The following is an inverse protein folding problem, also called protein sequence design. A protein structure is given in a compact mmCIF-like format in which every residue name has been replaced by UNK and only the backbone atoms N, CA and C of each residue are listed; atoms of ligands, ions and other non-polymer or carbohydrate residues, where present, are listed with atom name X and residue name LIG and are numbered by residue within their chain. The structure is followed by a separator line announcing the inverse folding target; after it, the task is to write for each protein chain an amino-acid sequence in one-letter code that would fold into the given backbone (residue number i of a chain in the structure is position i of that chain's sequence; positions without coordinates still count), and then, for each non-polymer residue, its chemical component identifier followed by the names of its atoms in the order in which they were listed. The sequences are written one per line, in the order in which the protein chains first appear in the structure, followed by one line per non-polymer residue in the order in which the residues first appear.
data_IF_465794495734
#
_entry.id   IF_465794495734
#
_cell.length_a   1.000
_cell.length_b   1.000
_cell.length_c   1.000
_cell.angle_alpha   90.00
_cell.angle_beta   90.00
_cell.angle_gamma   90.00
#
_symmetry.space_group_name_H-M   'P 1'
#
loop_
_entity.id
_entity.type
_entity.pdbx_description
1 polymer ?
#
# COMPACT_ATOMS: atom_id res chain seq x y z
N UNK A 1 -33.36 -10.97 -57.88
CA UNK A 1 -33.85 -11.58 -56.21
C UNK A 1 -34.50 -10.25 -56.39
N UNK A 2 -36.01 -10.60 -55.61
CA UNK A 2 -36.77 -9.66 -55.56
C UNK A 2 -36.67 -8.78 -54.31
N UNK A 3 -36.12 -7.53 -53.90
CA UNK A 3 -35.77 -7.18 -53.27
C UNK A 3 -36.21 -6.94 -51.71
N UNK A 4 -37.11 -8.31 -51.12
CA UNK A 4 -37.62 -8.76 -49.92
C UNK A 4 -36.83 -9.11 -49.38
N UNK A 5 -36.88 -8.75 -47.83
CA UNK A 5 -35.26 -8.72 -46.87
C UNK A 5 -36.07 -9.30 -45.59
N UNK A 6 -35.78 -10.34 -44.88
CA UNK A 6 -35.84 -11.06 -43.22
C UNK A 6 -35.01 -10.29 -42.31
N UNK A 7 -35.88 -9.28 -41.62
CA UNK A 7 -34.81 -8.39 -40.30
C UNK A 7 -35.10 -9.70 -39.32
N UNK A 8 -33.91 -9.79 -38.21
CA UNK A 8 -34.58 -9.84 -36.52
C UNK A 8 -33.54 -9.30 -35.81
N UNK A 9 -34.28 -8.20 -35.27
CA UNK A 9 -33.87 -7.46 -33.89
C UNK A 9 -33.85 -8.27 -33.04
N UNK A 10 -32.79 -7.56 -31.93
CA UNK A 10 -32.17 -8.53 -30.86
C UNK A 10 -33.56 -7.84 -29.79
N UNK A 11 -33.89 -8.60 -28.39
CA UNK A 11 -34.55 -7.24 -27.86
C UNK A 11 -34.16 -6.23 -27.00
N UNK A 12 -32.21 -6.16 -27.21
CA UNK A 12 -31.86 -4.74 -27.04
C UNK A 12 -31.80 -3.71 -27.87
N UNK A 13 -32.26 -4.31 -29.09
CA UNK A 13 -32.50 -3.01 -29.73
C UNK A 13 -33.99 -2.58 -30.07
N UNK A 14 -33.74 -1.13 -30.56
CA UNK A 14 -34.80 -0.80 -30.90
C UNK A 14 -34.87 -0.52 -32.46
N UNK A 15 -35.91 -1.53 -33.07
CA UNK A 15 -35.99 -1.24 -34.30
C UNK A 15 -36.62 -0.73 -35.03
N UNK A 16 -37.04 0.82 -35.78
CA UNK A 16 -37.82 1.68 -36.59
C UNK A 16 -37.42 1.31 -37.94
N UNK A 17 -39.16 0.93 -38.52
CA UNK A 17 -39.15 1.43 -39.54
C UNK A 17 -39.82 2.00 -40.71
N UNK A 18 -38.87 2.92 -41.55
CA UNK A 18 -39.51 3.75 -42.45
C UNK A 18 -40.15 3.80 -43.45
N UNK A 19 -41.19 3.93 -43.47
CA UNK A 19 -42.14 3.95 -45.01
C UNK A 19 -42.51 5.10 -45.78
N UNK A 20 -41.93 5.43 -46.77
CA UNK A 20 -42.35 7.11 -47.89
C UNK A 20 -42.28 8.07 -46.46
N UNK A 21 -41.34 8.16 -45.62
CA UNK A 21 -41.44 9.14 -44.46
C UNK A 21 -42.08 8.72 -43.07
N UNK A 22 -43.18 7.46 -42.88
CA UNK A 22 -43.49 7.56 -41.96
C UNK A 22 -43.44 6.06 -41.32
N UNK A 23 -43.28 5.43 -40.14
CA UNK A 23 -42.72 4.34 -39.23
C UNK A 23 -43.98 3.65 -39.50
N UNK A 24 -43.65 2.33 -39.62
CA UNK A 24 -44.80 1.35 -39.95
C UNK A 24 -44.75 0.41 -38.88
N UNK A 25 -43.50 0.15 -38.49
CA UNK A 25 -43.40 -0.77 -37.33
C UNK A 25 -42.34 -0.26 -36.58
N UNK A 26 -42.11 -0.60 -35.20
CA UNK A 26 -41.28 0.25 -34.77
C UNK A 26 -41.50 -0.84 -33.20
N UNK A 27 -40.37 -0.96 -32.42
CA UNK A 27 -39.86 -2.13 -30.81
C UNK A 27 -38.72 -2.91 -30.87
N UNK A 28 -39.06 -3.31 -29.99
CA UNK A 28 -37.57 -4.47 -29.45
C UNK A 28 -37.93 -5.43 -30.11
N UNK A 29 -37.14 -6.61 -30.21
CA UNK A 29 -37.36 -8.55 -30.39
C UNK A 29 -38.17 -8.58 -31.77
N UNK A 30 -38.38 -7.21 -32.71
CA UNK A 30 -39.01 -7.71 -33.84
C UNK A 30 -38.33 -8.66 -34.83
N UNK A 31 -38.88 -9.15 -35.98
CA UNK A 31 -38.79 -10.16 -36.68
C UNK A 31 -39.88 -9.91 -38.30
N UNK A 32 -39.16 -9.67 -39.15
CA UNK A 32 -40.60 -9.70 -40.18
C UNK A 32 -40.00 -9.41 -41.41
N UNK A 33 -40.22 -9.25 -42.64
CA UNK A 33 -39.92 -9.52 -44.12
C UNK A 33 -40.04 -7.93 -44.20
N UNK A 34 -39.47 -7.36 -45.25
CA UNK A 34 -39.79 -5.95 -45.58
C UNK A 34 -39.13 -6.04 -47.02
N UNK A 35 -39.37 -4.74 -47.96
CA UNK A 35 -38.84 -4.86 -49.01
C UNK A 35 -37.99 -3.57 -48.72
N UNK A 36 -37.21 -3.91 -49.03
CA UNK A 36 -35.70 -3.16 -48.77
C UNK A 36 -35.58 -1.62 -49.87
N UNK A 37 -36.04 -1.49 -51.00
CA UNK A 37 -35.85 -0.29 -52.13
C UNK A 37 -36.53 0.85 -51.23
N UNK A 38 -38.28 0.31 -50.57
CA UNK A 38 -38.85 1.36 -50.42
C UNK A 38 -38.79 1.16 -48.73
N UNK A 39 -37.91 1.14 -47.79
CA UNK A 39 -37.95 0.52 -46.62
C UNK A 39 -36.89 1.18 -45.81
N UNK A 40 -36.54 1.90 -45.26
CA UNK A 40 -35.22 2.56 -44.51
C UNK A 40 -36.00 1.72 -42.89
N UNK A 41 -34.50 1.27 -42.16
CA UNK A 41 -34.90 0.63 -41.16
C UNK A 41 -33.37 0.89 -40.22
N UNK A 42 -33.97 1.67 -38.41
CA UNK A 42 -32.64 2.32 -38.18
C UNK A 42 -32.74 1.38 -36.84
N UNK A 43 -31.59 1.09 -36.59
CA UNK A 43 -31.40 0.38 -34.90
C UNK A 43 -30.90 1.14 -34.01
N UNK A 44 -31.47 1.34 -32.78
CA UNK A 44 -30.93 2.01 -31.77
C UNK A 44 -30.55 0.73 -30.92
N UNK A 45 -29.34 0.91 -30.19
CA UNK A 45 -29.07 0.00 -29.15
C UNK A 45 -29.55 0.61 -27.74
N UNK A 46 -30.71 -0.16 -27.06
CA UNK A 46 -30.98 0.39 -25.55
C UNK A 46 -29.92 -0.41 -24.20
N UNK A 47 -28.92 -1.20 -24.69
CA UNK A 47 -28.52 -1.33 -23.16
C UNK A 47 -27.11 -0.52 -23.12
N UNK A 48 -27.31 -0.61 -21.54
CA UNK A 48 -26.41 0.44 -21.31
C UNK A 48 -24.89 0.35 -21.65
N UNK A 49 -24.26 1.49 -22.35
CA UNK A 49 -22.67 1.53 -22.52
C UNK A 49 -22.37 2.06 -21.39
N UNK A 50 -20.95 1.75 -20.97
CA UNK A 50 -20.36 2.19 -19.95
C UNK A 50 -18.76 3.13 -20.50
N UNK A 51 -18.42 4.05 -20.57
CA UNK A 51 -17.68 5.10 -21.42
C UNK A 51 -16.41 5.56 -20.18
N UNK A 52 -15.16 5.21 -20.54
CA UNK A 52 -14.48 5.44 -19.49
C UNK A 52 -13.71 7.12 -19.97
N UNK A 53 -13.28 7.80 -18.90
CA UNK A 53 -12.83 9.31 -19.30
C UNK A 53 -11.99 9.86 -18.71
N UNK A 54 -11.05 10.84 -19.63
CA UNK A 54 -10.17 11.77 -19.27
C UNK A 54 -10.48 13.17 -19.42
N UNK A 55 -10.23 13.52 -18.27
CA UNK A 55 -10.80 15.49 -18.58
C UNK A 55 -9.49 15.72 -18.35
N UNK A 56 -8.94 16.87 -19.02
CA UNK A 56 -7.99 17.91 -18.50
C UNK A 56 -9.03 19.14 -18.00
N UNK A 57 -8.93 19.85 -16.88
CA UNK A 57 -9.69 21.18 -16.99
C UNK A 57 -8.94 21.79 -16.12
N UNK A 58 -9.81 23.14 -15.96
CA UNK A 58 -9.07 24.38 -14.82
C UNK A 58 -9.76 24.56 -14.04
N UNK A 59 -9.14 24.45 -12.47
CA UNK A 59 -10.63 25.40 -11.11
C UNK A 59 -10.42 26.73 -11.20
N UNK A 60 -11.26 27.10 -10.39
CA UNK A 60 -11.31 28.33 -9.89
C UNK A 60 -9.98 29.24 -9.84
N UNK A 61 -9.41 28.36 -9.11
CA UNK A 61 -7.35 29.25 -9.13
C UNK A 61 -7.16 29.02 -9.87
N UNK A 62 -7.22 28.55 -11.18
CA UNK A 62 -6.53 28.56 -12.40
C UNK A 62 -5.23 27.65 -12.12
N UNK A 63 -5.93 26.20 -11.60
CA UNK A 63 -5.01 25.18 -11.45
C UNK A 63 -5.04 24.38 -12.16
N UNK A 64 -4.49 22.92 -13.11
CA UNK A 64 -5.15 22.25 -14.06
C UNK A 64 -4.64 21.01 -13.13
N UNK A 65 -6.36 20.06 -13.14
CA UNK A 65 -6.61 18.76 -12.69
C UNK A 65 -6.94 17.96 -13.84
N UNK A 66 -6.38 16.91 -13.69
CA UNK A 66 -6.49 15.58 -14.40
C UNK A 66 -8.18 14.82 -13.48
N UNK A 67 -9.16 14.60 -14.31
CA UNK A 67 -10.75 14.08 -14.03
C UNK A 67 -10.54 12.84 -14.78
N UNK A 68 -10.21 11.56 -14.09
CA UNK A 68 -10.46 9.86 -14.24
C UNK A 68 -11.91 9.26 -13.51
N UNK A 69 -12.35 9.07 -14.81
CA UNK A 69 -13.80 8.46 -14.25
C UNK A 69 -14.56 7.43 -15.28
N UNK A 70 -15.72 7.33 -14.88
CA UNK A 70 -16.32 6.56 -15.99
C UNK A 70 -17.87 7.11 -15.77
N UNK A 71 -18.42 6.85 -17.07
CA UNK A 71 -20.34 7.44 -17.48
C UNK A 71 -20.65 6.21 -18.01
N UNK A 72 -21.90 5.84 -16.95
CA UNK A 72 -22.57 4.56 -18.07
C UNK A 72 -24.32 5.56 -18.24
N UNK A 73 -24.33 5.29 -19.57
CA UNK A 73 -25.64 5.91 -20.41
C UNK A 73 -26.39 4.94 -21.07
N UNK A 74 -27.55 5.03 -20.76
CA UNK A 74 -28.43 4.06 -21.62
C UNK A 74 -29.52 4.82 -22.79
N UNK A 75 -30.13 4.05 -23.68
CA UNK A 75 -30.94 5.39 -24.38
C UNK A 75 -32.41 5.22 -24.21
N UNK A 76 -32.72 5.81 -23.72
CA UNK A 76 -34.28 5.87 -22.90
C UNK A 76 -35.56 6.28 -23.91
N UNK A 77 -35.48 7.32 -24.82
CA UNK A 77 -35.82 7.53 -26.21
C UNK A 77 -35.59 7.27 -27.24
N UNK A 78 -35.63 6.29 -27.89
CA UNK A 78 -34.82 5.46 -29.97
C UNK A 78 -35.23 6.54 -30.70
N UNK A 79 -36.89 6.83 -30.52
CA UNK A 79 -37.44 7.68 -31.54
C UNK A 79 -36.86 9.17 -31.14
N UNK A 80 -36.91 9.86 -30.31
CA UNK A 80 -36.24 11.20 -30.32
C UNK A 80 -35.14 11.62 -30.49
N UNK A 81 -34.09 10.03 -30.54
CA UNK A 81 -32.64 9.94 -30.55
C UNK A 81 -32.43 9.88 -32.31
N UNK A 82 -33.45 8.89 -33.15
CA UNK A 82 -33.33 8.50 -34.45
C UNK A 82 -33.61 9.66 -35.52
N UNK A 83 -34.45 10.31 -34.86
CA UNK A 83 -35.27 11.95 -35.52
C UNK A 83 -33.93 13.11 -35.82
N UNK A 84 -32.77 12.74 -34.38
CA UNK A 84 -31.87 13.76 -34.18
C UNK A 84 -30.38 13.03 -35.15
N UNK A 85 -30.16 11.84 -35.13
CA UNK A 85 -29.05 11.06 -35.60
C UNK A 85 -29.11 10.55 -36.43
N UNK A 86 -28.41 9.54 -36.96
CA UNK A 86 -28.50 8.48 -38.16
C UNK A 86 -27.82 7.26 -37.77
N UNK A 87 -29.41 6.48 -37.30
CA UNK A 87 -29.22 5.13 -37.13
C UNK A 87 -29.76 4.25 -38.24
N UNK A 88 -30.00 4.61 -39.39
CA UNK A 88 -30.01 4.07 -40.18
C UNK A 88 -29.19 2.85 -40.98
N UNK A 89 -29.82 1.46 -41.23
CA UNK A 89 -29.17 0.29 -41.05
C UNK A 89 -28.84 0.22 -42.80
N UNK A 90 -27.93 -0.10 -43.60
CA UNK A 90 -27.42 -0.68 -45.20
C UNK A 90 -27.77 -1.37 -45.38
N UNK A 91 -27.82 -1.80 -46.17
CA UNK A 91 -28.68 -3.49 -46.86
C UNK A 91 -27.23 -4.51 -46.10
N UNK A 92 -26.20 -4.11 -45.65
CA UNK A 92 -26.10 -5.45 -44.86
C UNK A 92 -25.41 -5.75 -43.15
N UNK A 93 -26.72 -4.93 -43.10
CA UNK A 93 -26.76 -4.77 -41.60
C UNK A 93 -25.67 -3.87 -40.62
N UNK A 94 -24.78 -2.76 -41.48
CA UNK A 94 -24.02 -1.95 -40.80
C UNK A 94 -24.67 -0.67 -40.77
N UNK A 95 -24.44 -0.08 -39.34
CA UNK A 95 -24.59 1.41 -39.98
C UNK A 95 -24.47 2.69 -41.13
N UNK A 96 -25.45 3.09 -41.66
CA UNK A 96 -25.05 3.91 -42.89
C UNK A 96 -24.30 5.56 -42.35
N UNK A 97 -24.03 5.99 -41.32
CA UNK A 97 -23.36 6.86 -40.50
C UNK A 97 -22.55 6.47 -39.59
N UNK A 98 -21.99 7.14 -39.54
CA UNK A 98 -21.29 7.31 -38.06
C UNK A 98 -21.42 7.60 -36.97
N UNK A 99 -22.52 8.14 -36.52
CA UNK A 99 -23.46 8.96 -35.47
C UNK A 99 -23.49 8.17 -34.48
N UNK A 100 -23.65 6.77 -34.76
CA UNK A 100 -23.53 5.69 -33.81
C UNK A 100 -22.28 5.58 -32.94
N UNK A 101 -20.96 5.18 -33.39
CA UNK A 101 -19.69 5.68 -33.15
C UNK A 101 -19.68 6.63 -32.44
N UNK A 102 -19.96 7.98 -32.80
CA UNK A 102 -20.05 9.33 -32.24
C UNK A 102 -20.55 9.67 -31.28
N UNK A 103 -21.62 8.62 -31.07
CA UNK A 103 -22.41 9.27 -29.67
C UNK A 103 -21.83 9.29 -28.10
N UNK A 104 -20.95 8.09 -28.12
CA UNK A 104 -20.39 8.48 -26.59
C UNK A 104 -19.36 9.20 -26.54
N UNK A 105 -18.79 10.13 -27.66
CA UNK A 105 -18.12 10.98 -27.49
C UNK A 105 -19.15 12.58 -27.44
N UNK A 106 -20.35 11.97 -27.95
CA UNK A 106 -21.25 13.60 -27.40
C UNK A 106 -21.52 13.37 -26.18
N UNK A 107 -22.06 12.27 -25.44
CA UNK A 107 -21.98 11.98 -23.96
C UNK A 107 -20.89 12.62 -23.35
N UNK A 108 -19.51 11.99 -23.40
CA UNK A 108 -18.53 12.61 -22.84
C UNK A 108 -18.52 13.87 -23.28
N UNK A 109 -18.89 14.46 -24.31
CA UNK A 109 -18.54 16.34 -24.65
C UNK A 109 -19.30 17.11 -23.11
N UNK A 110 -20.43 16.35 -23.22
CA UNK A 110 -21.74 16.74 -22.75
C UNK A 110 -21.24 16.95 -20.95
N UNK A 111 -20.69 15.88 -20.56
CA UNK A 111 -19.82 15.16 -18.94
C UNK A 111 -19.33 16.64 -18.60
N UNK A 112 -17.95 16.27 -19.52
CA UNK A 112 -17.01 17.26 -19.81
C UNK A 112 -17.45 18.85 -19.26
N UNK A 113 -18.29 19.49 -20.49
CA UNK A 113 -18.99 20.57 -19.75
C UNK A 113 -19.01 20.58 -18.38
N UNK A 114 -20.41 19.92 -18.19
CA UNK A 114 -21.16 19.84 -16.81
C UNK A 114 -19.66 20.22 -15.62
N UNK A 115 -18.69 18.93 -16.19
CA UNK A 115 -17.43 19.14 -14.99
C UNK A 115 -16.72 20.89 -14.93
N UNK A 116 -16.48 20.87 -16.24
CA UNK A 116 -16.02 22.77 -16.51
C UNK A 116 -16.95 23.47 -15.63
N UNK A 117 -18.17 23.74 -15.60
CA UNK A 117 -18.96 24.45 -15.16
C UNK A 117 -18.58 23.83 -13.36
N UNK A 118 -18.72 23.16 -13.32
CA UNK A 118 -18.88 22.86 -11.43
C UNK A 118 -17.18 23.39 -10.99
N UNK A 119 -16.14 23.21 -11.26
CA UNK A 119 -15.14 23.64 -11.35
C UNK A 119 -14.28 25.15 -11.57
N UNK A 120 -15.18 25.51 -12.13
CA UNK A 120 -15.06 27.25 -12.34
C UNK A 120 -15.63 27.88 -11.14
N UNK A 121 -16.44 26.88 -9.90
CA UNK A 121 -16.62 27.23 -8.52
C UNK A 121 -15.90 27.02 -8.02
N UNK A 122 -15.16 26.05 -7.98
CA UNK A 122 -14.00 25.49 -6.75
C UNK A 122 -12.69 25.36 -6.84
N UNK A 123 -12.03 25.69 -6.01
CA UNK A 123 -10.92 25.77 -5.76
C UNK A 123 -9.94 24.32 -5.21
N UNK A 124 -8.95 24.26 -6.17
CA UNK A 124 -8.08 22.95 -6.48
C UNK A 124 -8.14 22.05 -4.86
N UNK A 125 -8.02 22.66 -3.77
CA UNK A 125 -8.04 22.47 -2.39
C UNK A 125 -9.47 21.35 -2.38
N UNK A 126 -10.37 21.88 -2.50
CA UNK A 126 -11.94 21.71 -2.39
C UNK A 126 -12.28 20.47 -3.12
N UNK A 127 -11.38 21.13 -4.63
CA UNK A 127 -11.73 19.82 -5.77
C UNK A 127 -11.01 18.70 -5.16
N UNK A 128 -9.96 18.30 -4.69
CA UNK A 128 -8.87 16.99 -4.04
C UNK A 128 -9.52 16.66 -2.95
N UNK A 129 -10.00 17.48 -2.18
CA UNK A 129 -10.58 17.10 -0.62
C UNK A 129 -12.16 16.32 -0.95
N UNK A 130 -13.00 16.56 -1.74
CA UNK A 130 -14.13 16.85 -2.29
C UNK A 130 -14.49 15.83 -3.31
N UNK A 131 -13.73 14.95 -3.68
CA UNK A 131 -14.10 14.19 -4.70
C UNK A 131 -15.26 13.45 -4.81
N UNK A 132 -15.70 12.81 -4.23
CA UNK A 132 -17.29 12.49 -3.49
C UNK A 132 -18.37 13.44 -3.81
N UNK A 133 -18.20 14.66 -3.43
CA UNK A 133 -19.03 15.85 -3.55
C UNK A 133 -19.27 16.34 -5.09
N UNK A 134 -18.18 15.83 -5.15
CA UNK A 134 -17.75 16.94 -6.81
C UNK A 134 -18.76 15.29 -7.85
N UNK A 135 -18.60 14.02 -7.44
CA UNK A 135 -19.00 13.48 -7.97
C UNK A 135 -20.38 13.50 -8.20
N UNK A 136 -21.25 13.22 -6.78
CA UNK A 136 -22.51 13.25 -6.40
C UNK A 136 -22.54 14.90 -7.68
N UNK A 137 -22.47 16.05 -6.96
CA UNK A 137 -22.95 17.04 -8.34
C UNK A 137 -22.76 17.14 -9.42
N UNK A 138 -22.21 16.06 -10.52
CA UNK A 138 -21.69 16.45 -11.28
C UNK A 138 -22.40 15.07 -12.09
N UNK A 139 -22.96 14.29 -11.14
CA UNK A 139 -23.90 13.25 -11.51
C UNK A 139 -25.47 13.73 -11.74
N UNK A 140 -25.84 14.93 -10.57
CA UNK A 140 -27.07 15.62 -10.85
C UNK A 140 -27.04 16.88 -12.03
N UNK A 141 -26.05 17.38 -12.22
CA UNK A 141 -26.04 18.33 -13.09
C UNK A 141 -25.32 17.52 -14.86
N UNK A 142 -25.10 16.62 -14.74
CA UNK A 142 -25.15 16.04 -16.15
C UNK A 142 -26.74 15.19 -16.12
N UNK A 143 -27.21 14.69 -15.74
CA UNK A 143 -28.45 13.92 -15.83
C UNK A 143 -29.78 15.01 -15.73
N UNK A 144 -29.52 16.48 -15.85
CA UNK A 144 -30.43 17.34 -15.76
C UNK A 144 -29.83 18.27 -17.26
N UNK A 145 -28.60 17.61 -17.69
CA UNK A 145 -28.23 18.52 -19.08
C UNK A 145 -28.75 18.42 -20.17
N UNK A 146 -29.86 19.54 -20.75
CA UNK A 146 -30.00 20.03 -21.88
C UNK A 146 -30.07 18.79 -23.23
N UNK A 147 -28.21 19.21 -23.51
CA UNK A 147 -27.74 18.38 -24.11
C UNK A 147 -27.89 16.97 -24.47
N UNK A 148 -28.31 15.89 -23.39
CA UNK A 148 -28.21 14.72 -23.42
C UNK A 148 -30.12 14.52 -23.31
N UNK A 149 -30.66 15.25 -22.64
CA UNK A 149 -32.00 15.20 -22.70
C UNK A 149 -32.84 15.14 -23.78
N UNK A 150 -32.25 16.29 -25.09
CA UNK A 150 -33.03 16.47 -26.31
C UNK A 150 -32.54 15.33 -26.59
N UNK A 151 -31.49 14.83 -27.03
CA UNK A 151 -31.42 13.06 -27.33
C UNK A 151 -31.80 12.00 -27.01
N UNK A 152 -32.96 11.79 -25.59
CA UNK A 152 -33.37 11.02 -25.52
C UNK A 152 -32.34 9.89 -24.46
N UNK A 153 -31.03 10.87 -24.19
CA UNK A 153 -30.36 9.82 -23.51
C UNK A 153 -30.52 10.26 -21.75
N UNK A 154 -30.30 9.34 -21.04
CA UNK A 154 -30.48 8.99 -19.79
C UNK A 154 -28.90 8.98 -19.17
N UNK A 155 -28.47 9.39 -18.35
CA UNK A 155 -26.65 8.61 -17.63
C UNK A 155 -27.44 8.39 -17.06
N UNK A 156 -27.24 6.60 -16.04
CA UNK A 156 -27.23 6.20 -15.46
C UNK A 156 -26.40 6.43 -14.09
N UNK A 157 -24.52 6.31 -14.11
CA UNK A 157 -23.82 6.30 -13.66
C UNK A 157 -22.93 7.07 -13.60
N UNK A 158 -22.86 7.59 -12.35
CA UNK A 158 -21.33 8.59 -13.16
C UNK A 158 -20.21 8.63 -12.11
N UNK A 159 -19.17 7.55 -11.89
CA UNK A 159 -18.18 7.56 -10.92
C UNK A 159 -16.46 8.46 -11.66
N UNK A 160 -16.42 8.83 -10.54
CA UNK A 160 -15.32 9.58 -10.72
C UNK A 160 -13.99 9.00 -9.94
N UNK A 161 -13.25 8.19 -10.73
CA UNK A 161 -12.14 7.38 -9.88
C UNK A 161 -11.31 8.01 -9.46
N UNK A 162 -10.65 9.66 -9.71
CA UNK A 162 -9.37 9.64 -9.19
C UNK A 162 -9.56 11.45 -10.37
N UNK A 163 -8.91 12.21 -9.01
CA UNK A 163 -8.58 13.52 -9.48
C UNK A 163 -6.96 14.04 -9.08
N UNK A 164 -6.35 14.25 -9.82
CA UNK A 164 -4.76 14.81 -10.13
C UNK A 164 -4.83 16.00 -10.35
N UNK A 165 -3.75 16.47 -9.73
CA UNK A 165 -3.37 17.88 -10.24
C UNK A 165 -2.32 17.82 -10.97
N UNK A 166 -1.76 19.08 -11.36
CA UNK A 166 -0.71 19.10 -12.14
C UNK A 166 0.89 18.60 -11.36
N UNK A 167 1.53 17.83 -12.13
CA UNK A 167 2.74 17.19 -10.83
C UNK A 167 3.72 18.46 -10.59
N UNK A 168 3.62 19.28 -10.80
CA UNK A 168 4.63 20.42 -10.22
C UNK A 168 3.18 20.69 -9.34
N UNK A 169 1.66 21.31 -9.33
CA UNK A 169 1.19 21.37 -8.57
C UNK A 169 1.30 20.66 -6.99
N UNK A 170 1.24 19.22 -7.40
CA UNK A 170 0.98 18.28 -6.95
C UNK A 170 2.23 18.07 -5.62
N UNK A 171 3.90 18.27 -6.57
CA UNK A 171 4.70 18.55 -5.38
C UNK A 171 4.85 19.44 -5.02
N UNK A 172 3.97 20.63 -5.24
CA UNK A 172 4.01 22.10 -4.22
C UNK A 172 3.07 21.90 -3.24
N UNK A 173 2.01 20.86 -3.35
CA UNK A 173 1.25 20.53 -2.54
C UNK A 173 1.92 19.37 -1.07
N UNK A 174 2.58 18.75 -1.79
CA UNK A 174 3.20 17.59 -1.07
C UNK A 174 4.33 17.96 -0.40
N UNK A 175 5.19 19.30 -0.60
CA UNK A 175 6.35 19.46 0.12
C UNK A 175 6.09 20.09 1.48
N UNK A 176 5.12 20.87 1.99
CA UNK A 176 5.04 21.43 3.08
C UNK A 176 4.61 20.37 4.15
N UNK A 177 4.08 19.29 3.38
CA UNK A 177 3.71 18.02 3.91
C UNK A 177 4.78 17.06 4.69
N UNK A 178 5.76 17.12 3.72
CA UNK A 178 7.17 16.22 3.50
C UNK A 178 7.87 16.68 4.56
N UNK A 179 8.11 18.12 4.37
CA UNK A 179 8.50 18.53 5.59
C UNK A 179 8.34 18.55 7.09
N UNK A 180 7.15 18.87 6.83
CA UNK A 180 6.36 18.20 8.73
C UNK A 180 6.75 16.77 8.91
N UNK A 181 6.47 15.52 8.01
CA UNK A 181 6.94 14.24 8.19
C UNK A 181 8.49 14.21 8.63
N UNK A 182 9.18 14.71 7.86
CA UNK A 182 10.64 14.67 8.13
C UNK A 182 11.12 15.52 9.44
N UNK A 183 10.74 16.88 9.20
CA UNK A 183 10.53 17.17 11.18
C UNK A 183 10.12 16.42 11.92
N UNK A 184 9.16 15.95 12.01
CA UNK A 184 8.37 14.72 12.95
C UNK A 184 9.36 13.59 13.10
N UNK A 185 9.85 13.37 11.88
CA UNK A 185 10.56 12.01 12.23
C UNK A 185 12.15 12.44 12.80
N UNK A 186 12.66 13.81 12.42
CA UNK A 186 13.94 14.29 13.25
C UNK A 186 14.03 14.90 14.78
N UNK A 187 12.63 15.30 15.08
CA UNK A 187 12.13 15.41 16.30
C UNK A 187 12.33 13.74 17.51
N UNK A 188 11.85 13.09 17.11
CA UNK A 188 11.65 11.87 17.06
C UNK A 188 13.14 11.15 17.37
N UNK A 189 13.82 11.57 16.22
CA UNK A 189 15.23 10.68 16.46
C UNK A 189 16.02 11.51 17.60
N UNK A 190 15.72 13.53 17.31
CA UNK A 190 16.40 13.97 18.72
C UNK A 190 16.32 13.12 20.02
N UNK A 191 14.85 12.98 20.08
CA UNK A 191 14.36 13.09 21.62
C UNK A 191 14.98 11.40 22.43
N UNK A 192 15.35 10.62 20.88
CA UNK A 192 15.32 9.40 21.47
C UNK A 192 17.29 9.47 21.41
N UNK A 193 17.95 10.28 20.89
CA UNK A 193 19.29 10.05 21.48
C UNK A 193 19.16 11.24 22.55
N UNK A 194 18.92 11.83 23.07
CA UNK A 194 18.38 13.01 24.19
C UNK A 194 18.18 11.92 25.73
N UNK A 195 17.20 11.43 24.89
CA UNK A 195 16.64 9.88 26.10
C UNK A 195 17.96 8.63 26.55
N UNK A 196 18.57 8.68 25.29
CA UNK A 196 19.80 7.87 25.20
C UNK A 196 21.23 8.46 26.47
N UNK A 197 21.55 9.50 26.04
CA UNK A 197 22.13 10.50 26.32
C UNK A 197 21.83 10.79 28.06
N UNK A 198 20.98 10.93 28.63
CA UNK A 198 20.38 10.97 29.72
C UNK A 198 20.50 9.37 30.64
N UNK A 199 19.94 8.74 29.95
CA UNK A 199 20.43 7.04 30.54
C UNK A 199 21.69 6.72 30.71
N UNK A 200 22.39 7.15 29.76
CA UNK A 200 24.12 7.26 30.04
C UNK A 200 24.47 7.95 30.98
N UNK A 201 24.50 9.23 31.09
CA UNK A 201 24.73 9.87 31.93
C UNK A 201 23.95 9.17 33.96
N UNK A 202 22.98 8.92 33.37
CA UNK A 202 22.45 8.48 34.62
C UNK A 202 22.78 7.05 35.10
N UNK A 203 23.41 6.15 34.26
CA UNK A 203 24.35 5.01 34.53
C UNK A 203 26.06 5.30 34.83
N UNK A 204 26.42 6.55 34.65
CA UNK A 204 28.20 6.48 34.91
C UNK A 204 27.71 7.92 36.05
N UNK A 205 26.84 8.54 36.36
CA UNK A 205 26.74 9.00 37.46
C UNK A 205 25.96 7.55 39.14
N UNK A 206 25.93 6.63 38.84
CA UNK A 206 25.34 5.93 39.26
C UNK A 206 26.52 5.17 39.56
N UNK A 207 27.46 4.60 38.45
CA UNK A 207 28.82 4.13 38.63
C UNK A 207 29.74 4.92 39.30
N UNK A 208 29.54 6.28 39.43
CA UNK A 208 30.57 7.21 40.20
C UNK A 208 29.87 7.06 41.36
N UNK A 209 28.80 7.12 41.98
CA UNK A 209 28.29 7.20 43.19
C UNK A 209 28.43 5.54 43.45
N UNK A 210 28.30 4.52 43.05
CA UNK A 210 29.03 3.22 43.50
C UNK A 210 30.38 3.31 43.86
N UNK A 211 31.09 3.93 42.78
CA UNK A 211 32.89 3.58 43.66
C UNK A 211 33.25 4.15 44.59
N UNK A 212 32.70 5.98 44.66
CA UNK A 212 32.67 6.51 45.85
C UNK A 212 32.34 6.04 47.03
N UNK A 213 31.12 5.14 47.24
CA UNK A 213 30.79 4.07 47.71
C UNK A 213 31.53 3.15 48.37
N UNK A 214 32.07 2.56 47.37
CA UNK A 214 33.20 1.11 47.77
C UNK A 214 34.49 2.36 48.20
N UNK A 215 34.86 3.19 47.43
CA UNK A 215 36.01 3.95 48.25
C UNK A 215 35.64 4.38 49.55
N UNK A 216 34.74 4.79 50.13
CA UNK A 216 34.58 5.36 51.00
C UNK A 216 34.01 4.46 52.50
N UNK A 217 33.94 3.04 51.73
CA UNK A 217 34.17 1.56 52.97
C UNK A 217 35.43 1.37 52.73
N UNK A 218 36.27 1.07 51.53
CA UNK A 218 37.19 0.82 51.69
C UNK A 218 38.15 1.46 52.33
N UNK A 219 37.36 2.97 52.75
CA UNK A 219 38.70 4.07 53.65
C UNK A 219 38.74 3.25 55.13
N UNK A 220 37.07 3.32 55.18
CA UNK A 220 36.02 2.80 56.56
C UNK A 220 36.95 1.17 57.36
N UNK A 221 36.82 0.81 56.20
CA UNK A 221 37.06 -0.48 56.10
C UNK A 221 39.06 -0.96 56.74
N UNK A 222 39.95 0.46 55.75
CA UNK A 222 41.30 0.47 55.98
C UNK A 222 41.44 1.33 57.41
N UNK A 223 40.44 2.45 57.91
CA UNK A 223 40.60 2.86 59.00
C UNK A 223 40.26 2.05 60.74
N UNK A 224 39.23 1.01 60.14
CA UNK A 224 38.75 -0.16 61.67
C UNK A 224 39.78 -1.31 61.23
N UNK A 225 40.88 -1.21 60.24
CA UNK A 225 41.90 -2.34 60.09
C UNK A 225 42.80 -1.89 60.97
N UNK A 226 43.06 -0.14 60.24
CA UNK A 226 43.98 0.42 61.41
C UNK A 226 44.06 1.00 62.90
N UNK A 227 42.72 0.37 63.02
CA UNK A 227 42.16 0.70 64.62
C UNK A 227 42.33 -0.61 64.96
N UNK A 228 41.81 -1.78 64.00
CA UNK A 228 41.81 -3.18 64.84
C UNK A 228 43.09 -3.54 65.10
N UNK A 229 44.35 -3.03 64.15
CA UNK A 229 45.58 -3.59 64.74
C UNK A 229 46.39 -2.61 65.80
N UNK A 230 45.82 -1.37 66.01
CA UNK A 230 46.07 -0.74 67.27
C UNK A 230 45.51 -1.20 68.24
N UNK A 231 44.16 -1.43 68.18
CA UNK A 231 43.41 -2.70 69.42
C UNK A 231 44.14 -3.92 69.75
N UNK A 232 44.38 -4.43 68.51
CA UNK A 232 45.70 -5.54 68.40
C UNK A 232 46.78 -5.40 68.87
N UNK A 233 47.33 -4.60 68.83
CA UNK A 233 48.67 -4.34 69.69
C UNK A 233 48.54 -3.81 70.53
N UNK A 234 47.53 -3.59 71.44
CA UNK A 234 47.23 -3.38 72.90
C UNK A 234 46.58 -4.34 73.46
N UNK A 235 46.11 -5.28 72.40
CA UNK A 235 45.37 -6.85 73.50
C UNK A 235 46.65 -7.87 72.60
N UNK A 236 47.79 -7.36 71.83
CA UNK A 236 48.86 -9.09 72.13
C UNK A 236 48.91 -9.16 73.14
N UNK A 237 49.02 -8.31 74.22
CA UNK A 237 49.62 -8.44 75.78
C UNK A 237 48.47 -9.38 76.49
N UNK A 238 47.23 -9.31 75.66
CA UNK A 238 45.94 -10.04 76.77
C UNK A 238 45.43 -11.66 76.14
N UNK A 239 45.90 -11.92 74.78
CA UNK A 239 45.15 -13.32 74.55
C UNK A 239 45.51 -13.50 73.59
N UNK A 240 45.76 -15.19 73.12
CA UNK A 240 45.80 -15.92 72.88
C UNK A 240 44.80 -16.50 72.34
N UNK A 241 43.09 -15.94 72.87
CA UNK A 241 42.56 -16.47 73.20
C UNK A 241 41.27 -15.81 72.20
N UNK A 242 41.81 -14.79 71.25
CA UNK A 242 41.21 -14.03 70.36
C UNK A 242 41.76 -14.00 69.47
N UNK A 243 42.54 -15.24 68.67
CA UNK A 243 43.09 -15.45 67.41
C UNK A 243 41.71 -16.31 66.43
N UNK A 244 40.76 -16.87 67.05
CA UNK A 244 40.20 -17.45 66.73
C UNK A 244 38.70 -17.10 66.34
N UNK A 245 38.30 -16.31 66.84
CA UNK A 245 37.33 -14.98 66.21
C UNK A 245 37.28 -14.23 65.07
N UNK A 246 38.55 -13.58 64.69
CA UNK A 246 39.13 -12.79 63.87
C UNK A 246 39.36 -13.87 62.26
N UNK A 247 39.33 -14.86 62.71
CA UNK A 247 39.22 -16.08 61.52
C UNK A 247 38.06 -16.41 60.64
N UNK A 248 37.24 -16.15 61.59
CA UNK A 248 35.37 -16.19 61.55
C UNK A 248 35.21 -14.81 60.50
N UNK A 249 35.78 -13.97 60.85
CA UNK A 249 35.17 -12.78 60.71
C UNK A 249 35.79 -12.53 59.41
N UNK A 250 37.03 -12.78 59.13
CA UNK A 250 37.41 -12.84 57.77
C UNK A 250 36.68 -13.68 56.51
N UNK A 251 36.26 -14.71 56.54
CA UNK A 251 35.60 -15.58 56.13
C UNK A 251 34.47 -15.32 55.89
N UNK A 252 33.54 -14.99 56.72
CA UNK A 252 32.52 -13.92 56.22
C UNK A 252 32.36 -12.55 55.32
N UNK A 253 33.21 -12.26 55.68
CA UNK A 253 33.85 -11.06 54.67
C UNK A 253 33.98 -11.27 53.45
N UNK A 254 34.76 -12.37 53.10
CA UNK A 254 35.27 -12.96 51.69
C UNK A 254 33.62 -13.55 50.85
N UNK A 255 32.97 -14.19 52.34
CA UNK A 255 31.70 -15.01 51.95
C UNK A 255 30.63 -13.93 51.21
N UNK A 256 30.84 -12.24 51.40
CA UNK A 256 29.78 -11.35 51.64
C UNK A 256 30.23 -10.54 49.56
N UNK A 257 31.77 -10.48 49.77
CA UNK A 257 32.42 -10.23 48.80
C UNK A 257 31.92 -10.90 47.34
N UNK A 258 32.11 -12.30 47.53
CA UNK A 258 32.04 -13.45 46.71
C UNK A 258 30.04 -13.09 46.14
N UNK A 259 29.54 -12.60 47.28
CA UNK A 259 28.03 -12.84 46.89
C UNK A 259 27.41 -11.38 46.13
N UNK A 260 28.67 -10.69 46.44
CA UNK A 260 28.06 -9.46 46.08
C UNK A 260 28.72 -9.39 44.16
N UNK A 261 29.77 -10.15 44.16
CA UNK A 261 30.60 -10.74 42.82
C UNK A 261 29.14 -11.13 41.86
N UNK A 262 28.64 -12.10 42.43
CA UNK A 262 28.07 -12.98 41.99
C UNK A 262 26.34 -12.21 41.56
N UNK A 263 26.50 -11.34 42.07
CA UNK A 263 24.83 -10.25 41.92
C UNK A 263 25.70 -8.99 41.14
N UNK A 264 26.56 -9.16 40.49
CA UNK A 264 27.25 -7.94 39.81
C UNK A 264 27.01 -9.05 38.64
N UNK A 265 28.03 -9.86 38.19
CA UNK A 265 27.92 -10.97 37.35
C UNK A 265 26.12 -10.92 36.56
N UNK A 266 25.27 -11.37 37.41
CA UNK A 266 23.97 -11.60 37.48
C UNK A 266 23.19 -10.46 36.32
N UNK A 267 23.35 -9.26 36.81
CA UNK A 267 22.82 -8.17 36.71
C UNK A 267 23.39 -8.21 35.06
N UNK A 268 24.65 -8.15 34.81
CA UNK A 268 25.12 -8.00 33.53
C UNK A 268 24.74 -9.56 32.31
N UNK A 269 24.47 -10.49 32.92
CA UNK A 269 24.29 -11.00 32.30
C UNK A 269 22.60 -11.00 31.71
N UNK A 270 21.83 -10.47 32.94
CA UNK A 270 20.25 -10.17 31.91
C UNK A 270 20.03 -8.81 31.57
N UNK A 271 21.33 -7.78 31.78
CA UNK A 271 21.27 -7.18 30.41
C UNK A 271 21.83 -7.33 29.30
N UNK A 272 22.41 -8.51 28.97
CA UNK A 272 22.55 -9.04 27.66
C UNK A 272 21.61 -9.88 27.51
N UNK A 273 20.75 -10.93 27.93
CA UNK A 273 19.75 -10.99 27.75
C UNK A 273 18.56 -10.60 27.26
N UNK A 274 18.41 -9.27 27.49
CA UNK A 274 17.31 -8.39 27.67
C UNK A 274 17.78 -7.85 26.22
N UNK A 275 18.80 -7.20 25.95
CA UNK A 275 19.34 -6.97 24.64
C UNK A 275 19.37 -8.23 23.63
N UNK A 276 19.33 -9.32 24.20
CA UNK A 276 19.25 -10.35 22.99
C UNK A 276 18.00 -10.80 22.59
N UNK A 277 16.85 -10.28 23.86
CA UNK A 277 15.32 -10.94 23.55
C UNK A 277 14.98 -9.98 22.78
N UNK A 278 15.02 -8.40 23.13
CA UNK A 278 14.87 -7.70 21.82
C UNK A 278 15.11 -7.39 20.79
N UNK A 279 16.65 -8.12 20.45
CA UNK A 279 16.51 -8.73 18.97
C UNK A 279 15.82 -9.98 18.08
N UNK A 280 15.46 -10.78 18.97
CA UNK A 280 14.73 -11.79 18.69
C UNK A 280 13.20 -11.26 18.51
N UNK A 281 12.94 -10.49 19.29
CA UNK A 281 11.29 -9.85 19.43
C UNK A 281 11.55 -8.89 18.17
N UNK A 282 12.54 -8.35 17.62
CA UNK A 282 12.14 -7.51 16.27
C UNK A 282 11.79 -8.24 15.27
N UNK A 283 12.81 -9.80 14.83
CA UNK A 283 13.03 -10.99 14.05
C UNK A 283 11.27 -11.56 14.55
N UNK A 284 10.70 -11.65 15.37
CA UNK A 284 9.32 -12.32 15.49
C UNK A 284 8.44 -11.58 14.56
N UNK A 285 8.75 -10.60 14.28
CA UNK A 285 7.56 -9.95 13.56
C UNK A 285 8.09 -9.83 12.15
N UNK A 286 8.35 -10.67 11.71
CA UNK A 286 8.95 -11.29 10.23
C UNK A 286 8.02 -12.67 10.11
N UNK A 287 7.75 -12.57 8.89
CA UNK A 287 6.84 -13.86 8.86
C UNK A 287 7.84 -14.87 7.61
N UNK A 288 7.97 -16.04 8.23
CA UNK A 288 9.35 -17.12 7.67
C UNK A 288 9.43 -16.93 6.58
N UNK A 289 8.45 -16.93 5.58
CA UNK A 289 8.32 -16.33 4.38
C UNK A 289 8.95 -15.75 3.59
N UNK A 290 9.00 -14.61 4.10
CA UNK A 290 9.91 -13.26 4.08
C UNK A 290 11.12 -13.47 4.08
N UNK A 291 11.70 -14.04 5.55
CA UNK A 291 13.06 -14.11 5.66
C UNK A 291 13.71 -14.97 4.60
N UNK A 292 12.77 -16.11 4.15
CA UNK A 292 13.37 -17.00 3.23
C UNK A 292 13.47 -16.12 1.99
N UNK A 293 12.39 -15.16 1.04
CA UNK A 293 12.28 -14.92 0.09
C UNK A 293 13.46 -13.52 0.38
N UNK A 294 14.19 -13.16 1.23
CA UNK A 294 15.09 -11.86 1.19
C UNK A 294 16.16 -12.47 1.01
N UNK A 295 16.44 -13.70 2.08
CA UNK A 295 17.85 -14.97 2.07
C UNK A 295 17.86 -15.41 0.12
N UNK A 296 16.96 -15.57 -0.59
CA UNK A 296 17.04 -16.22 -2.06
C UNK A 296 16.62 -14.94 -3.00
N UNK A 297 16.25 -13.95 -3.00
CA UNK A 297 16.29 -12.73 -3.48
C UNK A 297 17.76 -12.03 -3.39
N UNK A 298 18.96 -13.04 -2.92
CA UNK A 298 20.24 -12.06 -3.10
C UNK A 298 21.56 -13.27 -3.24
N UNK A 299 21.03 -14.02 -3.31
CA UNK A 299 22.07 -15.67 -3.75
C UNK A 299 21.96 -15.70 -5.02
N UNK A 300 23.19 -15.69 -5.52
CA UNK A 300 22.99 -16.38 -7.38
C UNK A 300 22.98 -17.21 -6.86
N UNK A 301 22.24 -18.09 -8.00
CA UNK A 301 21.94 -19.52 -8.57
C UNK A 301 23.16 -20.55 -8.19
N UNK A 302 24.62 -20.01 -8.22
CA UNK A 302 25.61 -21.36 -8.06
C UNK A 302 25.50 -21.24 -6.49
N UNK A 303 25.48 -20.18 -5.72
CA UNK A 303 25.18 -20.31 -4.09
C UNK A 303 24.11 -21.29 -3.53
N UNK A 304 22.82 -20.97 -3.75
CA UNK A 304 21.67 -22.17 -4.03
C UNK A 304 22.26 -23.92 -3.98
N UNK A 305 22.88 -23.95 -5.08
CA UNK A 305 23.18 -25.15 -5.60
C UNK A 305 24.42 -25.73 -4.29
N UNK A 306 25.53 -24.67 -4.15
CA UNK A 306 26.14 -24.88 -3.15
C UNK A 306 25.48 -25.33 -1.80
N UNK A 307 24.84 -24.65 -1.29
CA UNK A 307 24.00 -24.62 0.04
C UNK A 307 23.59 -25.90 -0.23
N UNK A 308 22.88 -26.67 -1.52
CA UNK A 308 22.05 -27.99 -1.68
C UNK A 308 23.16 -28.90 -1.31
N UNK A 309 24.03 -28.81 -2.36
CA UNK A 309 24.99 -29.99 -2.40
C UNK A 309 26.23 -29.99 -0.86
N UNK A 310 25.85 -28.75 0.05
CA UNK A 310 26.23 -28.98 1.21
C UNK A 310 25.52 -29.92 1.88
N UNK A 311 24.11 -29.60 2.30
CA UNK A 311 23.17 -30.34 2.99
C UNK A 311 23.30 -31.42 2.90
N UNK A 312 23.67 -32.11 1.58
CA UNK A 312 23.70 -33.41 0.91
C UNK A 312 24.63 -34.00 1.46
N UNK A 313 26.26 -33.56 1.68
CA UNK A 313 27.31 -33.97 2.07
C UNK A 313 27.27 -34.07 3.45
N UNK A 314 26.38 -33.03 4.66
CA UNK A 314 26.40 -33.08 5.64
C UNK A 314 25.61 -34.67 6.50
N UNK A 315 24.63 -34.96 5.12
CA UNK A 315 23.99 -35.92 5.85
C UNK A 315 24.05 -37.46 5.27
N UNK A 316 25.49 -37.38 4.11
CA UNK A 316 26.24 -38.55 3.33
C UNK A 316 26.62 -39.67 4.34
N UNK A 317 26.28 -39.52 5.93
CA UNK A 317 26.56 -40.92 6.40
C UNK A 317 25.23 -41.65 6.77
N UNK A 318 24.50 -41.35 5.83
CA UNK A 318 22.71 -41.83 6.68
C UNK A 318 22.14 -42.21 5.29
N UNK A 319 23.05 -42.13 4.34
CA UNK A 319 22.45 -42.41 3.06
C UNK A 319 23.34 -43.52 2.20
N UNK A 320 23.31 -44.50 2.15
CA UNK A 320 23.71 -45.46 1.39
C UNK A 320 23.87 -45.51 0.19
N UNK A 321 25.20 -45.12 -0.90
CA UNK A 321 25.22 -45.57 -1.91
C UNK A 321 24.56 -44.70 -3.02
N UNK A 322 24.53 -43.58 -2.89
CA UNK A 322 24.24 -42.25 -4.43
C UNK A 322 24.68 -42.34 -5.65
N UNK A 323 23.85 -43.76 -6.49
CA UNK A 323 24.63 -43.49 -8.15
C UNK A 323 23.98 -42.40 -8.59
N UNK A 324 24.91 -41.50 -8.74
CA UNK A 324 24.46 -40.02 -9.78
C UNK A 324 25.03 -41.08 -11.46
N UNK A 325 24.14 -40.77 -12.26
CA UNK A 325 24.14 -41.02 -13.43
C UNK A 325 24.61 -39.09 -13.99
N UNK A 326 25.64 -39.55 -14.93
CA UNK A 326 26.02 -38.85 -15.82
C UNK A 326 25.21 -37.63 -16.76
N UNK A 327 24.17 -38.54 -16.84
CA UNK A 327 22.96 -37.57 -17.75
C UNK A 327 22.14 -36.94 -16.56
N UNK A 328 21.59 -36.86 -15.66
CA UNK A 328 21.23 -35.83 -14.99
C UNK A 328 21.54 -34.68 -14.46
N UNK A 329 23.13 -34.62 -15.12
CA UNK A 329 23.55 -33.83 -14.49
C UNK A 329 23.89 -32.89 -16.00
N UNK A 330 24.12 -33.22 -16.81
CA UNK A 330 23.85 -32.76 -18.40
C UNK A 330 22.58 -31.94 -19.01
N UNK A 331 21.52 -32.77 -18.31
CA UNK A 331 19.82 -32.28 -18.15
C UNK A 331 19.45 -30.93 -17.16
N UNK A 332 20.53 -30.75 -15.99
CA UNK A 332 20.12 -29.83 -15.21
C UNK A 332 21.05 -28.43 -15.79
N UNK A 333 22.16 -28.52 -16.55
CA UNK A 333 23.22 -27.81 -16.95
C UNK A 333 22.74 -26.93 -18.15
N UNK A 334 21.71 -28.43 -18.98
CA UNK A 334 20.61 -27.12 -20.42
C UNK A 334 19.78 -26.78 -20.23
N UNK A 335 19.50 -26.65 -18.63
CA UNK A 335 18.12 -25.73 -18.55
C UNK A 335 18.24 -23.85 -19.06
N UNK A 336 19.39 -23.82 -19.42
CA UNK A 336 20.24 -21.88 -19.70
C UNK A 336 19.88 -21.72 -21.37
N UNK A 337 18.79 -21.70 -21.82
CA UNK A 337 18.96 -20.89 -23.05
C UNK A 337 17.49 -20.49 -23.43
#
# INVERSE_FOLDING_TARGET
MFGFRYVKSSPSQYLLQYRNGQIVREGTGLSFWYYAPRSTLVSVPLNAVEVPFMFEEVTRDFQQVTLQGQVSYRIEQPKQLAELQNFSLLVNGAYASEDPERLPSRVLNAVKAQFRILLQDLDLRDVLQGTERLSVAARQAVAGAPSLTSLGIQVGDLGLLAVKPNPETARALEAPMREEILKQADDATYTRRNAAIEQERAVKENELRSELSIEQKRRQVRETEVESERVLLEKRQQIQAQEMTSKVALEQQNAELVQLQSSNQKLEADVRAYGMQAMVEAIKGLDARSLQALMMGQASPEALMAVGFQNIADNAAKIGEFNFSPDLLRQLAKQKG
#
